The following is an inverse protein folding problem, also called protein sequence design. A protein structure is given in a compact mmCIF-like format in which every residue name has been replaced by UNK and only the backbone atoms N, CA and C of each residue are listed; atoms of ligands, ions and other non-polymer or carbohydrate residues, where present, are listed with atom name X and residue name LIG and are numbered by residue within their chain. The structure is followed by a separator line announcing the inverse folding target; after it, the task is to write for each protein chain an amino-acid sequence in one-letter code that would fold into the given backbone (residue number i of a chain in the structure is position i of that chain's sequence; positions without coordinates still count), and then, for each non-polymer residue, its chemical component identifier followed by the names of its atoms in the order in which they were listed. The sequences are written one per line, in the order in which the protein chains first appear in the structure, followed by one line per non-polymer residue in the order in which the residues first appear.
data_IF_127521277716
#
_entry.id   IF_127521277716
#
_cell.length_a   1.000
_cell.length_b   1.000
_cell.length_c   1.000
_cell.angle_alpha   90.00
_cell.angle_beta   90.00
_cell.angle_gamma   90.00
#
_symmetry.space_group_name_H-M   'P 1'
#
loop_
_entity.id
_entity.type
_entity.pdbx_description
1 polymer ?
#
# COMPACT_ATOMS: atom_id res chain seq x y z
N UNK A 1 0.28 34.66 0.21
CA UNK A 1 1.63 34.20 -1.51
C UNK A 1 2.83 33.16 -0.68
N UNK A 2 3.41 33.37 0.20
CA UNK A 2 4.14 32.67 0.69
C UNK A 2 3.91 31.01 1.34
N UNK A 3 3.18 31.28 1.72
CA UNK A 3 2.62 29.80 2.22
C UNK A 3 1.78 28.87 1.33
N UNK A 4 1.28 29.60 0.31
CA UNK A 4 0.24 28.94 -0.63
C UNK A 4 1.67 28.54 -1.54
N UNK A 5 2.72 29.37 -1.61
CA UNK A 5 3.76 28.79 -2.82
C UNK A 5 4.83 27.65 -1.86
N UNK A 6 4.30 27.64 -0.69
CA UNK A 6 5.42 26.44 0.20
C UNK A 6 4.49 25.20 -0.12
N UNK A 7 3.02 25.44 0.08
CA UNK A 7 2.06 24.65 -0.20
C UNK A 7 2.37 23.54 -1.51
N UNK A 8 2.00 24.15 -2.48
CA UNK A 8 2.32 23.79 -3.79
C UNK A 8 3.39 23.06 -4.31
N UNK A 9 4.80 23.82 -3.44
CA UNK A 9 6.16 22.99 -3.71
C UNK A 9 6.25 21.60 -3.12
N UNK A 10 6.00 21.76 -1.71
CA UNK A 10 5.73 20.58 -0.91
C UNK A 10 5.42 19.23 -1.37
N UNK A 11 4.03 19.71 -2.33
CA UNK A 11 2.87 18.88 -2.53
C UNK A 11 3.53 18.05 -4.08
N UNK A 12 3.65 18.90 -5.00
CA UNK A 12 4.76 18.53 -5.90
C UNK A 12 5.91 17.53 -5.90
N UNK A 13 6.48 17.72 -4.76
CA UNK A 13 7.76 16.98 -4.18
C UNK A 13 7.42 15.87 -3.64
N UNK A 14 6.59 15.94 -2.87
CA UNK A 14 6.25 14.52 -1.91
C UNK A 14 5.45 13.94 -3.20
N UNK A 15 4.78 14.48 -3.87
CA UNK A 15 4.40 13.48 -5.32
C UNK A 15 4.86 12.82 -5.78
N UNK A 16 5.71 13.71 -6.44
CA UNK A 16 6.75 12.82 -7.61
C UNK A 16 7.76 11.76 -6.98
N UNK A 17 8.54 12.27 -5.61
CA UNK A 17 8.81 11.15 -4.65
C UNK A 17 8.36 10.00 -4.70
N UNK A 18 7.26 10.10 -3.77
CA UNK A 18 5.93 8.88 -3.66
C UNK A 18 5.67 8.35 -4.85
N UNK A 19 5.15 8.86 -5.37
CA UNK A 19 5.11 8.36 -7.03
C UNK A 19 5.80 7.44 -7.75
N UNK A 20 7.23 7.75 -7.99
CA UNK A 20 8.36 6.92 -8.48
C UNK A 20 8.39 5.82 -7.68
N UNK A 21 8.71 6.27 -6.15
CA UNK A 21 8.92 5.17 -5.17
C UNK A 21 8.19 3.96 -5.28
N UNK A 22 6.60 4.65 -5.41
CA UNK A 22 5.89 3.22 -5.45
C UNK A 22 5.28 2.62 -6.26
N UNK A 23 5.97 3.23 -7.20
CA UNK A 23 5.32 2.43 -8.68
C UNK A 23 5.74 0.68 -8.86
N UNK A 24 4.74 -0.20 -8.85
CA UNK A 24 5.00 -1.02 -9.41
C UNK A 24 5.10 -1.85 -7.45
N UNK A 25 4.57 -1.08 -6.59
CA UNK A 25 4.69 -1.66 -4.99
C UNK A 25 3.48 -2.82 -4.78
N UNK A 26 3.52 -3.52 -3.70
CA UNK A 26 2.50 -4.49 -3.49
C UNK A 26 1.22 -3.84 -3.35
N UNK A 27 0.84 -2.75 -2.68
CA UNK A 27 -0.77 -2.22 -2.89
C UNK A 27 -0.93 -1.54 -4.12
N UNK A 28 -0.07 -1.37 -5.27
CA UNK A 28 -0.84 -1.36 -6.46
C UNK A 28 -0.87 -2.68 -7.08
N UNK A 29 -0.32 -4.02 -6.80
CA UNK A 29 -0.26 -5.19 -7.31
C UNK A 29 -1.48 -5.58 -6.60
N UNK A 30 -2.02 -5.27 -5.64
CA UNK A 30 -3.05 -5.60 -4.69
C UNK A 30 -4.30 -5.35 -5.49
N UNK A 31 -3.99 -4.10 -5.55
CA UNK A 31 -5.37 -3.29 -6.48
C UNK A 31 -5.27 -3.63 -7.67
N UNK A 32 -4.64 -3.82 -8.67
CA UNK A 32 -4.26 -4.32 -9.93
C UNK A 32 -4.70 -6.08 -9.48
N UNK A 33 -4.85 -7.21 -8.76
CA UNK A 33 -5.23 -8.42 -9.14
C UNK A 33 -6.70 -8.29 -8.65
N UNK A 34 -7.14 -7.12 -7.62
CA UNK A 34 -8.81 -7.33 -7.32
C UNK A 34 -9.38 -6.86 -8.53
N UNK A 35 -8.59 -5.75 -8.85
CA UNK A 35 -9.33 -4.91 -9.95
C UNK A 35 -9.72 -5.79 -11.44
N UNK A 36 -8.70 -6.57 -11.76
CA UNK A 36 -9.27 -8.19 -12.45
C UNK A 36 -10.23 -8.85 -12.39
N UNK A 37 -10.51 -8.60 -11.28
CA UNK A 37 -12.02 -9.83 -10.91
C UNK A 37 -13.08 -8.95 -10.51
N UNK A 38 -13.09 -7.83 -10.10
CA UNK A 38 -14.05 -7.47 -9.77
C UNK A 38 -14.01 -5.79 -9.76
N UNK A 39 -15.19 -4.89 -9.34
CA UNK A 39 -15.63 -3.81 -9.78
C UNK A 39 -15.02 -2.68 -9.24
N UNK A 40 -14.01 -2.16 -10.40
CA UNK A 40 -12.88 -1.10 -9.74
C UNK A 40 -13.37 0.34 -8.89
N UNK A 41 -14.34 0.42 -8.70
CA UNK A 41 -14.82 1.80 -8.00
C UNK A 41 -14.73 1.72 -6.63
N UNK A 42 -15.01 0.29 -5.87
CA UNK A 42 -15.27 0.70 -4.06
C UNK A 42 -13.62 0.12 -4.04
N UNK A 43 -12.57 -0.57 -5.01
CA UNK A 43 -11.28 -0.64 -4.43
C UNK A 43 -10.74 0.40 -4.81
N UNK A 44 -10.83 1.62 -5.80
CA UNK A 44 -10.21 2.79 -5.59
C UNK A 44 -10.83 3.89 -4.52
N UNK A 45 -12.02 3.45 -4.51
CA UNK A 45 -12.20 4.23 -3.41
C UNK A 45 -11.86 3.81 -1.84
N UNK A 46 -11.75 2.84 -1.72
CA UNK A 46 -11.03 2.02 -0.32
C UNK A 46 -9.59 2.37 -0.42
N UNK A 47 -8.65 2.38 -1.96
CA UNK A 47 -7.65 2.83 -1.67
C UNK A 47 -7.36 4.49 -1.20
N UNK A 48 -8.18 5.34 -1.67
CA UNK A 48 -8.10 6.84 -1.15
C UNK A 48 -8.66 6.93 0.32
N UNK A 49 -9.65 5.97 0.78
CA UNK A 49 -9.44 6.32 2.53
C UNK A 49 -8.47 5.49 3.22
N UNK A 50 -7.92 4.74 2.64
CA UNK A 50 -6.74 4.36 3.79
C UNK A 50 -5.84 4.78 3.50
N UNK A 51 -5.06 5.49 2.05
CA UNK A 51 -4.36 6.64 1.91
C UNK A 51 -4.13 7.70 2.21
N UNK A 52 -5.46 8.23 2.47
CA UNK A 52 -5.86 9.25 3.22
C UNK A 52 -5.63 9.36 4.73
N UNK A 53 -6.21 8.57 5.55
CA UNK A 53 -5.88 8.07 6.61
C UNK A 53 -4.36 7.94 7.04
N UNK A 54 -4.01 6.50 6.54
CA UNK A 54 -2.34 6.71 6.39
C UNK A 54 -1.57 7.69 6.81
N UNK A 55 -1.74 8.44 5.60
CA UNK A 55 -0.97 9.92 5.28
C UNK A 55 -1.34 11.28 6.33
N UNK A 56 -2.48 11.08 6.74
CA UNK A 56 -2.60 12.06 7.79
C UNK A 56 -1.92 11.68 9.36
N UNK A 57 -2.36 10.15 9.55
CA UNK A 57 -1.16 10.03 10.93
C UNK A 57 -0.28 10.05 10.76
N UNK A 58 0.81 9.65 9.50
CA UNK A 58 2.74 9.63 9.00
C UNK A 58 2.14 11.39 9.50
N UNK A 59 2.04 12.16 8.75
CA UNK A 59 2.00 13.76 8.66
C UNK A 59 1.92 14.24 10.50
N UNK A 60 0.69 14.03 10.87
CA UNK A 60 0.25 14.13 12.18
C UNK A 60 1.88 13.76 13.05
N UNK A 61 2.08 12.32 12.88
CA UNK A 61 3.23 11.79 13.68
C UNK A 61 4.52 12.36 13.23
N UNK A 62 4.78 13.31 12.22
CA UNK A 62 6.00 13.78 11.89
C UNK A 62 6.00 15.14 12.61
N UNK A 63 5.17 15.58 12.46
CA UNK A 63 4.81 16.74 13.29
C UNK A 63 5.36 16.73 15.05
N UNK A 64 4.79 16.05 15.28
CA UNK A 64 4.68 15.37 17.14
C UNK A 64 6.00 14.45 17.52
N UNK A 65 6.59 13.68 16.69
CA UNK A 65 7.70 13.07 16.82
C UNK A 65 8.55 12.22 16.24
N UNK A 66 8.95 13.64 16.09
CA UNK A 66 10.08 13.72 14.85
C UNK A 66 11.60 12.85 15.60
N UNK A 67 11.65 11.60 16.05
CA UNK A 67 12.45 10.97 16.38
C UNK A 67 11.95 10.05 17.33
N UNK A 68 10.89 9.09 17.24
CA UNK A 68 10.24 7.93 18.30
C UNK A 68 10.81 6.41 17.80
N UNK A 69 10.40 6.54 16.45
CA UNK A 69 10.44 5.09 16.19
C UNK A 69 11.67 4.53 15.70
N UNK A 70 12.30 3.61 16.27
CA UNK A 70 13.36 2.52 16.12
C UNK A 70 12.85 1.59 14.61
N UNK A 71 13.62 2.04 13.81
CA UNK A 71 13.50 1.02 12.46
C UNK A 71 13.37 -0.64 12.60
N UNK A 72 13.87 -0.72 14.33
CA UNK A 72 13.89 -2.27 14.34
C UNK A 72 12.36 -2.82 14.72
N UNK A 73 11.59 -2.19 14.88
CA UNK A 73 10.24 -2.64 15.43
C UNK A 73 9.37 -2.58 13.93
N UNK A 74 9.61 -1.34 13.26
CA UNK A 74 8.84 -1.37 12.16
C UNK A 74 9.25 -2.61 11.47
N UNK A 75 10.44 -3.15 11.21
CA UNK A 75 11.07 -4.52 9.95
C UNK A 75 10.56 -5.34 10.94
N UNK A 76 10.32 -5.85 12.11
CA UNK A 76 10.03 -6.91 12.81
C UNK A 76 8.31 -6.86 12.67
N UNK A 77 7.93 -6.02 12.51
CA UNK A 77 6.32 -6.59 12.57
C UNK A 77 5.77 -6.58 11.03
N UNK A 78 6.34 -5.76 9.96
CA UNK A 78 6.75 -6.13 9.01
C UNK A 78 6.92 -7.35 8.02
N UNK A 79 8.11 -7.93 8.93
CA UNK A 79 8.36 -9.61 8.43
C UNK A 79 7.79 -10.63 8.93
N UNK A 80 6.87 -10.24 10.02
CA UNK A 80 5.99 -11.07 10.54
C UNK A 80 4.65 -11.64 9.86
N UNK A 81 4.42 -10.33 9.28
CA UNK A 81 3.07 -10.05 8.25
C UNK A 81 3.68 -10.76 7.05
N UNK A 82 4.87 -10.36 6.08
CA UNK A 82 5.19 -10.81 4.82
C UNK A 82 4.81 -12.65 5.05
N UNK A 83 5.59 -12.85 6.29
CA UNK A 83 5.84 -13.98 6.57
C UNK A 83 4.37 -14.92 6.61
N UNK A 84 3.78 -14.60 7.63
CA UNK A 84 1.85 -14.94 7.70
C UNK A 84 1.54 -15.25 6.33
N UNK A 85 1.70 -13.82 5.32
CA UNK A 85 0.58 -14.01 3.78
C UNK A 85 1.46 -14.84 3.63
N UNK A 86 2.90 -15.13 3.29
CA UNK A 86 3.66 -15.49 2.37
C UNK A 86 3.01 -17.30 2.17
N UNK A 87 3.15 -17.55 3.67
CA UNK A 87 2.70 -18.86 4.06
C UNK A 87 1.86 -19.36 3.79
N UNK A 88 0.60 -18.47 3.80
CA UNK A 88 -1.01 -18.45 3.75
C UNK A 88 -1.26 -18.56 1.90
N UNK A 89 -0.28 -18.21 1.31
CA UNK A 89 -0.66 -17.78 0.11
C UNK A 89 0.25 -19.33 -0.87
N UNK A 90 0.63 -19.74 -0.04
CA UNK A 90 2.01 -20.93 -0.26
C UNK A 90 1.19 -22.18 -0.65
N UNK A 91 0.56 -22.57 1.10
CA UNK A 91 0.04 -23.48 1.66
C UNK A 91 -1.54 -23.72 2.11
N UNK A 92 -2.11 -21.96 1.83
CA UNK A 92 -3.53 -22.59 1.88
C UNK A 92 -4.36 -22.47 0.86
N UNK A 93 -3.71 -23.54 -0.09
CA UNK A 93 -3.98 -23.90 -1.25
C UNK A 93 -5.38 -25.20 -1.33
N UNK A 94 -6.33 -24.75 -0.41
CA UNK A 94 -7.57 -25.65 0.00
C UNK A 94 -8.27 -24.84 0.57
N UNK A 95 -8.84 -23.85 0.11
CA UNK A 95 -10.70 -23.62 0.19
C UNK A 95 -10.25 -23.09 -1.22
N UNK A 96 -10.68 -24.10 -2.40
CA UNK A 96 -11.73 -23.68 -3.25
C UNK A 96 -12.95 -22.98 -2.53
N UNK A 97 -12.67 -22.04 -2.18
CA UNK A 97 -13.98 -21.39 -1.78
C UNK A 97 -14.42 -20.92 -3.08
N UNK A 98 -15.11 -21.75 -4.11
CA UNK A 98 -16.17 -21.53 -4.89
C UNK A 98 -17.14 -20.71 -4.32
N UNK A 99 -17.09 -19.88 -3.43
CA UNK A 99 -17.63 -18.30 -3.44
C UNK A 99 -18.19 -18.59 -5.07
N UNK A 100 -19.49 -18.46 -5.59
CA UNK A 100 -20.08 -18.72 -6.28
C UNK A 100 -19.44 -17.48 -6.77
N UNK A 101 -19.35 -17.22 -8.05
CA UNK A 101 -19.08 -15.98 -9.17
C UNK A 101 -20.74 -15.30 -8.67
N UNK A 102 -20.84 -14.49 -7.31
CA UNK A 102 -21.94 -13.96 -7.09
C UNK A 102 -21.06 -12.38 -6.48
N UNK A 103 -22.33 -11.55 -7.01
CA UNK A 103 -20.90 -10.07 -6.70
C UNK A 103 -21.22 -9.78 -5.55
N UNK A 104 -19.42 -9.93 -4.87
CA UNK A 104 -19.49 -9.44 -3.52
C UNK A 104 -20.04 -7.87 -3.50
N UNK A 105 -20.71 -7.74 -2.37
CA UNK A 105 -21.38 -6.94 -2.52
C UNK A 105 -20.55 -5.29 -2.54
N UNK A 106 -20.75 -4.35 -2.75
CA UNK A 106 -19.41 -3.20 -3.31
C UNK A 106 -19.33 -2.58 -1.49
N UNK A 107 -19.63 -2.89 -1.02
CA UNK A 107 -19.62 -2.77 0.52
C UNK A 107 -18.68 -3.78 0.95
N UNK A 108 -18.93 -5.08 0.57
CA UNK A 108 -17.84 -6.17 1.21
C UNK A 108 -16.18 -5.74 0.70
N UNK A 109 -16.38 -5.32 -1.05
CA UNK A 109 -15.28 -5.44 -1.65
C UNK A 109 -13.96 -3.96 -0.84
N UNK A 110 -15.14 -3.09 -0.69
CA UNK A 110 -14.44 -1.66 -0.06
C UNK A 110 -14.24 -2.09 0.98
N UNK A 111 -14.39 -2.56 2.10
CA UNK A 111 -13.77 -3.30 3.22
C UNK A 111 -12.58 -3.70 3.81
N UNK A 112 -12.53 -4.76 2.57
CA UNK A 112 -11.73 -5.78 2.69
C UNK A 112 -10.40 -5.28 1.88
N UNK A 113 -10.67 -4.37 0.86
CA UNK A 113 -9.53 -3.83 0.38
C UNK A 113 -8.89 -2.54 1.17
N UNK A 114 -9.80 -2.33 1.71
CA UNK A 114 -9.42 -0.78 2.74
C UNK A 114 -8.45 -1.54 3.46
N UNK A 115 -9.01 -2.71 4.45
CA UNK A 115 -8.30 -3.11 5.73
C UNK A 115 -7.13 -3.74 5.15
N UNK A 116 -7.27 -4.56 3.88
CA UNK A 116 -5.56 -4.85 3.47
C UNK A 116 -5.00 -3.96 3.37
N UNK A 117 -5.05 -2.75 2.82
CA UNK A 117 -4.04 -1.78 2.10
C UNK A 117 -4.01 -0.96 3.42
N UNK A 118 -4.48 -1.02 4.24
CA UNK A 118 -4.72 -0.61 5.15
C UNK A 118 -3.33 -0.54 6.31
N UNK A 119 -3.67 -2.00 6.57
CA UNK A 119 -2.49 -3.08 7.05
C UNK A 119 -1.67 -3.02 6.48
N UNK A 120 -1.38 -3.26 5.39
CA UNK A 120 -0.42 -4.04 4.50
C UNK A 120 0.97 -2.14 4.46
N UNK A 121 0.08 -0.83 4.63
CA UNK A 121 0.85 -0.27 4.07
C UNK A 121 0.80 0.82 5.57
N UNK A 122 1.02 -0.27 6.75
CA UNK A 122 0.92 0.38 8.29
C UNK A 122 2.52 0.29 8.59
N UNK A 123 3.04 1.51 8.55
CA UNK A 123 4.67 1.24 9.19
C UNK A 123 5.67 1.24 8.09
N UNK A 124 5.21 1.42 6.76
CA UNK A 124 6.01 1.05 5.41
C UNK A 124 6.91 2.30 5.34
N UNK A 125 8.03 2.13 4.54
CA UNK A 125 8.87 2.76 3.76
C UNK A 125 8.20 4.33 3.24
N UNK A 126 6.92 4.03 2.83
CA UNK A 126 6.34 5.16 2.53
C UNK A 126 5.97 6.29 3.66
N UNK A 127 5.67 5.86 4.82
CA UNK A 127 4.94 6.00 5.52
C UNK A 127 6.27 6.94 6.50
N UNK A 128 7.67 6.32 6.46
CA UNK A 128 8.67 6.89 7.38
C UNK A 128 9.07 7.98 6.16
N UNK A 129 8.46 8.14 5.07
CA UNK A 129 8.83 9.14 4.25
C UNK A 129 8.22 10.53 3.84
N UNK A 130 7.04 9.83 4.50
CA UNK A 130 5.92 10.98 4.78
C UNK A 130 6.09 11.61 6.24
N UNK A 131 6.20 10.55 7.06
CA UNK A 131 6.72 11.40 8.64
C UNK A 131 8.08 12.15 8.34
N UNK A 132 9.32 12.05 7.40
CA UNK A 132 9.99 12.81 7.37
C UNK A 132 9.85 13.88 6.86
N UNK A 133 9.59 13.58 5.38
CA UNK A 133 9.16 15.32 4.83
C UNK A 133 8.08 16.06 5.36
N UNK A 134 6.94 15.38 6.32
CA UNK A 134 6.60 16.14 7.20
C UNK A 134 6.75 17.28 8.33
N UNK A 135 8.48 16.78 8.75
CA UNK A 135 9.40 17.30 9.24
C UNK A 135 9.70 18.73 9.22
N UNK A 136 10.19 18.53 7.58
CA UNK A 136 10.96 19.61 6.58
C UNK A 136 10.11 20.61 6.12
N UNK A 137 9.06 20.39 5.56
CA UNK A 137 7.75 20.54 4.28
C UNK A 137 6.60 20.97 5.08
N UNK A 138 5.49 21.48 3.92
CA UNK A 138 4.05 22.14 4.45
C UNK A 138 3.91 20.92 4.63
N UNK A 139 3.17 20.51 6.04
CA UNK A 139 2.21 19.46 6.41
C UNK A 139 0.96 18.99 5.86
N UNK A 140 0.36 19.84 5.07
CA UNK A 140 -0.80 20.23 4.50
C UNK A 140 -0.32 19.37 2.62
N UNK A 141 0.83 20.44 2.54
CA UNK A 141 1.28 20.31 1.13
C UNK A 141 1.90 18.75 1.11
N UNK A 142 2.49 18.12 1.89
CA UNK A 142 2.98 16.58 2.04
C UNK A 142 1.85 15.65 2.18
N UNK A 143 1.33 15.94 2.97
CA UNK A 143 -0.34 14.89 3.02
C UNK A 143 -1.25 14.83 1.62
N UNK A 144 -1.13 16.08 0.96
CA UNK A 144 -1.71 16.17 -0.25
C UNK A 144 -1.23 15.20 -1.63
N UNK A 145 0.06 15.95 -1.50
CA UNK A 145 0.93 15.08 -2.56
C UNK A 145 1.39 13.69 -2.13
N UNK A 146 1.75 13.12 -1.01
CA UNK A 146 1.20 11.47 -0.90
C UNK A 146 0.36 11.08 -1.19
N UNK A 147 -0.75 11.64 -0.75
CA UNK A 147 -2.10 11.15 -1.00
C UNK A 147 -2.06 10.81 -2.59
N UNK A 148 -2.15 11.85 -3.18
CA UNK A 148 -2.54 12.03 -4.58
C UNK A 148 -1.33 10.94 -4.97
N UNK A 149 -0.24 10.94 -5.22
CA UNK A 149 0.88 9.76 -5.36
C UNK A 149 0.16 8.34 -5.70
N UNK A 150 -0.13 7.78 -3.55
CA UNK A 150 -0.35 6.64 -4.19
C UNK A 150 -2.01 6.56 -4.50
N UNK A 151 -3.27 7.30 -4.39
CA UNK A 151 -4.41 7.26 -5.52
C UNK A 151 -4.12 7.44 -7.01
N UNK A 152 -2.60 7.63 -7.67
CA UNK A 152 -2.12 7.70 -8.52
C UNK A 152 -1.37 6.53 -9.38
N UNK A 153 -1.06 5.67 -8.32
CA UNK A 153 -0.33 4.26 -8.22
C UNK A 153 -1.80 3.46 -8.49
N UNK A 154 -2.17 3.53 -7.23
CA UNK A 154 -3.00 2.59 -7.64
C UNK A 154 -4.23 2.35 -8.60
N UNK A 155 -4.85 3.72 -9.14
CA UNK A 155 -5.22 3.73 -10.21
C UNK A 155 -4.68 3.03 -11.41
N UNK A 156 -3.45 3.01 -11.58
CA UNK A 156 -2.88 2.77 -12.84
C UNK A 156 -2.22 1.03 -12.38
N UNK A 157 -2.33 0.53 -11.29
CA UNK A 157 -2.53 -0.81 -10.99
C UNK A 157 -3.90 -1.68 -11.63
N UNK A 158 -5.08 -0.64 -10.92
CA UNK A 158 -6.52 -0.59 -11.56
C UNK A 158 -6.46 -0.93 -12.24
N UNK A 159 -6.30 0.31 -13.55
CA UNK A 159 -6.12 -0.16 -14.77
C UNK A 159 -5.78 -0.93 -15.64
N UNK A 160 -4.46 -1.39 -15.51
CA UNK A 160 -3.49 -2.29 -15.86
C UNK A 160 -4.70 -3.74 -15.58
N UNK A 161 -4.70 -3.76 -14.32
CA UNK A 161 -5.16 -4.97 -13.77
C UNK A 161 -6.61 -5.86 -14.33
N UNK A 162 -7.37 -4.18 -14.65
CA UNK A 162 -8.65 -4.64 -15.57
C UNK A 162 -8.00 -5.36 -17.40
N UNK A 163 -7.47 -4.82 -17.74
CA UNK A 163 -6.89 -4.33 -19.09
C UNK A 163 -5.71 -5.89 -19.55
N UNK A 164 -5.26 -6.36 -18.36
CA UNK A 164 -3.97 -6.97 -18.68
C UNK A 164 -4.14 -8.44 -17.70
N UNK A 165 -4.95 -8.21 -16.49
CA UNK A 165 -4.88 -9.77 -15.71
C UNK A 165 -5.70 -10.34 -15.92
N UNK A 166 -7.26 -9.52 -16.69
CA UNK A 166 -8.16 -10.31 -16.58
C UNK A 166 -7.85 -11.97 -17.72
N UNK A 167 -7.04 -11.71 -18.51
CA UNK A 167 -6.33 -13.19 -18.91
C UNK A 167 -4.66 -14.09 -18.38
N UNK A 168 -5.00 -14.19 -16.53
CA UNK A 168 -4.11 -14.50 -16.20
C UNK A 168 -4.62 -16.08 -15.42
N UNK A 169 -4.00 -17.13 -15.31
CA UNK A 169 -4.64 -18.44 -14.68
C UNK A 169 -3.88 -17.64 -13.00
N UNK A 170 -5.33 -18.65 -11.91
CA UNK A 170 -5.56 -18.08 -10.80
C UNK A 170 -4.69 -18.65 -10.12
N UNK A 171 -3.74 -20.32 -10.18
CA UNK A 171 -2.97 -20.99 -9.69
C UNK A 171 -1.78 -20.22 -10.18
N UNK A 172 -1.20 -19.54 -10.94
CA UNK A 172 -0.35 -18.86 -11.03
C UNK A 172 -0.02 -18.22 -10.21
N UNK A 173 -1.15 -17.28 -9.82
CA UNK A 173 -0.95 -15.92 -9.19
C UNK A 173 -0.98 -16.05 -7.95
N UNK A 174 -1.55 -17.47 -6.98
CA UNK A 174 -1.12 -17.82 -5.85
C UNK A 174 0.49 -18.10 -5.53
N UNK A 175 1.07 -18.91 -6.66
CA UNK A 175 2.36 -19.64 -6.20
C UNK A 175 3.10 -18.45 -6.47
N UNK A 176 2.89 -17.23 -7.68
CA UNK A 176 3.90 -16.21 -7.85
C UNK A 176 3.56 -15.21 -6.78
N UNK A 177 2.74 -14.71 -6.24
CA UNK A 177 2.50 -13.92 -4.82
C UNK A 177 2.90 -14.70 -3.52
N UNK A 178 2.87 -15.82 -2.82
CA UNK A 178 3.20 -16.56 -2.17
C UNK A 178 4.86 -16.63 -1.49
N UNK A 179 5.09 -16.74 -3.51
CA UNK A 179 6.45 -16.73 -3.29
C UNK A 179 7.88 -15.71 -3.25
N UNK A 180 6.55 -14.63 -3.82
CA UNK A 180 7.10 -13.16 -3.60
C UNK A 180 7.07 -12.23 -1.86
N UNK A 181 6.12 -12.86 -1.78
CA UNK A 181 5.98 -12.55 -0.13
C UNK A 181 6.82 -13.00 0.98
N UNK A 182 7.04 -14.58 0.68
CA UNK A 182 8.32 -15.10 1.90
C UNK A 182 9.87 -14.49 0.99
N UNK A 183 9.72 -14.42 -0.15
CA UNK A 183 10.93 -13.57 -0.36
C UNK A 183 11.21 -11.99 0.23
N UNK A 184 10.74 -11.20 0.29
CA UNK A 184 10.23 -9.89 1.40
C UNK A 184 10.12 -10.45 2.72
N UNK A 185 9.65 -11.27 3.32
CA UNK A 185 9.57 -11.54 4.75
C UNK A 185 11.43 -11.98 4.73
N UNK A 186 11.93 -13.19 4.23
CA UNK A 186 13.64 -13.76 4.28
C UNK A 186 14.19 -12.07 4.00
N UNK A 187 13.58 -11.20 2.92
CA UNK A 187 14.84 -9.83 3.19
C UNK A 187 14.94 -8.85 4.17
N UNK A 188 13.56 -9.01 4.45
CA UNK A 188 13.14 -7.59 5.98
C UNK A 188 13.94 -8.58 6.78
N UNK A 189 13.96 -9.78 7.30
CA UNK A 189 14.49 -10.75 8.48
C UNK A 189 16.47 -10.47 8.07
N UNK A 190 16.84 -10.27 7.26
CA UNK A 190 18.15 -10.18 7.02
C UNK A 190 18.01 -9.06 7.17
N UNK A 191 17.79 -7.59 6.67
CA UNK A 191 18.11 -6.34 7.46
C UNK A 191 17.28 -6.40 8.57
N UNK A 192 17.20 -6.72 9.54
CA UNK A 192 16.55 -6.88 10.63
C UNK A 192 17.69 -6.95 12.22
N UNK A 193 18.80 -7.73 11.15
CA UNK A 193 19.88 -8.82 11.68
C UNK A 193 21.14 -7.94 11.56
N UNK A 194 21.12 -6.76 10.35
CA UNK A 194 21.83 -6.44 10.01
C UNK A 194 21.99 -4.67 11.01
N UNK A 195 20.65 -4.45 11.55
CA UNK A 195 20.26 -3.33 12.36
C UNK A 195 21.08 -3.56 14.15
#
# INVERSE_FOLDING_TARGET
MHESTLLVSSAMLTFWAIFLAEMGDKSQLVCMALAAKHRSKPILLAAVCAFSILNLVAVALGVSLGNWFSEFWITLVAAAAFAYFGLTSLFGGEEDEDEEISQVSSRRLFINTFLLLFVAELGDKTQLAVVTLSTTNNMYGVWIGATTALIGTSALGIYAGRRWLSKIDMGLLHKISGTFFIGLAIMMLITLIRL
#
